data_IF_967719126167
#
_entry.id   IF_967719126167
#
_cell.length_a   1.000
_cell.length_b   1.000
_cell.length_c   1.000
_cell.angle_alpha   90.00
_cell.angle_beta   90.00
_cell.angle_gamma   90.00
#
_symmetry.space_group_name_H-M   'P 1'
#
loop_
_entity.id
_entity.type
_entity.pdbx_description
1 polymer ?
#
# COMPACT_ATOMS: atom_id res chain seq x y z
N UNK A 1 24.68 20.56 11.86
CA UNK A 1 23.93 20.13 11.15
C UNK A 1 24.74 19.07 9.87
N UNK A 2 24.63 17.39 10.51
CA UNK A 2 25.52 16.29 9.60
C UNK A 2 24.45 16.18 8.14
N UNK A 3 25.25 16.31 6.96
CA UNK A 3 24.97 16.01 5.68
C UNK A 3 24.08 14.82 6.10
N UNK A 4 22.88 14.51 5.51
CA UNK A 4 22.78 13.02 5.51
C UNK A 4 23.05 12.43 4.15
N UNK A 5 23.97 11.22 5.23
CA UNK A 5 24.60 10.30 4.36
C UNK A 5 24.26 9.32 4.02
N UNK A 6 24.09 8.88 3.09
CA UNK A 6 23.71 7.65 2.88
C UNK A 6 24.10 6.19 3.54
N UNK A 7 23.25 5.23 4.15
CA UNK A 7 23.89 4.09 5.00
C UNK A 7 24.16 3.03 3.86
N UNK A 8 25.34 2.31 3.76
CA UNK A 8 25.70 1.15 2.67
C UNK A 8 25.13 0.06 3.54
N UNK A 9 24.17 -0.83 2.74
CA UNK A 9 23.33 -1.74 3.27
C UNK A 9 23.71 -2.91 2.10
N UNK A 10 23.76 -3.99 2.97
CA UNK A 10 24.12 -5.52 1.54
C UNK A 10 22.57 -6.21 1.49
N UNK A 11 22.86 -6.43 0.37
CA UNK A 11 21.19 -7.56 0.72
C UNK A 11 21.45 -8.52 -0.08
N UNK A 12 20.94 -9.79 -0.10
CA UNK A 12 20.88 -10.95 -0.81
C UNK A 12 20.01 -11.00 -1.94
N UNK A 13 20.26 -11.13 -2.93
CA UNK A 13 19.40 -10.81 -4.28
C UNK A 13 20.19 -12.66 -4.98
N UNK A 14 19.37 -13.33 -5.45
CA UNK A 14 19.46 -14.43 -6.20
C UNK A 14 19.75 -13.73 -7.97
N UNK A 15 20.73 -14.59 -8.34
CA UNK A 15 21.70 -14.14 -9.65
C UNK A 15 20.39 -13.49 -11.05
N UNK A 16 19.05 -14.52 -10.94
CA UNK A 16 18.14 -13.43 -11.79
C UNK A 16 18.21 -12.29 -11.19
N UNK A 17 17.64 -11.89 -10.22
CA UNK A 17 17.40 -10.76 -9.66
C UNK A 17 18.53 -9.77 -9.66
N UNK A 18 19.32 -10.04 -9.71
CA UNK A 18 20.52 -8.97 -10.16
C UNK A 18 20.99 -9.24 -11.24
N UNK A 19 20.85 -9.80 -12.60
CA UNK A 19 20.55 -9.96 -14.07
C UNK A 19 19.40 -8.70 -14.29
N UNK A 20 18.42 -9.40 -13.62
CA UNK A 20 17.22 -8.10 -14.12
C UNK A 20 17.41 -6.73 -13.39
N UNK A 21 17.65 -6.91 -12.46
CA UNK A 21 18.42 -4.65 -11.75
C UNK A 21 19.21 -4.57 -12.64
N UNK A 22 20.45 -4.91 -13.14
CA UNK A 22 21.37 -4.83 -13.79
C UNK A 22 20.76 -4.17 -15.49
N UNK A 23 20.30 -5.31 -15.67
CA UNK A 23 19.19 -4.61 -17.28
C UNK A 23 18.42 -3.83 -16.95
N UNK A 24 17.64 -3.37 -15.57
CA UNK A 24 16.63 -1.93 -15.80
C UNK A 24 17.59 -0.94 -15.57
N UNK A 25 18.53 -0.50 -14.46
CA UNK A 25 19.58 0.28 -14.61
C UNK A 25 19.97 0.53 -15.67
N UNK A 26 20.51 -0.10 -16.51
CA UNK A 26 20.88 -0.05 -17.44
C UNK A 26 19.90 0.89 -18.53
N UNK A 27 18.94 0.31 -19.03
CA UNK A 27 17.70 0.69 -19.60
C UNK A 27 17.26 2.03 -19.27
N UNK A 28 17.34 2.62 -17.92
CA UNK A 28 17.06 3.58 -17.71
C UNK A 28 18.24 4.90 -17.58
N UNK A 29 19.75 4.17 -17.69
CA UNK A 29 20.30 5.33 -17.35
C UNK A 29 20.53 5.87 -15.95
N UNK A 30 20.14 4.80 -14.67
CA UNK A 30 20.46 4.68 -13.49
C UNK A 30 21.56 4.00 -12.70
N UNK A 31 21.72 4.49 -11.67
CA UNK A 31 22.78 3.22 -11.21
C UNK A 31 21.99 2.16 -10.62
N UNK A 32 22.36 1.18 -10.08
CA UNK A 32 21.00 0.41 -9.73
C UNK A 32 20.62 0.66 -8.05
N UNK A 33 21.89 1.29 -7.85
CA UNK A 33 21.05 1.70 -6.61
C UNK A 33 19.67 2.87 -6.40
N UNK A 34 19.64 3.43 -7.12
CA UNK A 34 18.95 4.33 -7.53
C UNK A 34 17.56 3.64 -7.80
N UNK A 35 17.77 2.73 -8.79
CA UNK A 35 16.49 1.65 -8.79
C UNK A 35 16.23 0.96 -8.08
N UNK A 36 16.42 0.68 -6.72
CA UNK A 36 16.44 -0.13 -5.49
C UNK A 36 15.64 0.71 -4.73
N UNK A 37 15.82 2.03 -4.42
CA UNK A 37 15.27 3.34 -3.53
C UNK A 37 13.88 3.76 -4.36
N UNK A 38 13.75 3.59 -5.90
CA UNK A 38 12.61 3.69 -6.62
C UNK A 38 11.53 3.15 -6.15
N UNK A 39 12.10 1.78 -6.54
CA UNK A 39 11.27 0.16 -5.76
C UNK A 39 10.99 0.04 -4.27
N UNK A 40 11.60 0.69 -3.61
CA UNK A 40 11.19 0.66 -2.15
C UNK A 40 9.98 1.97 -1.98
N UNK A 41 10.12 3.21 -2.61
CA UNK A 41 9.33 4.11 -2.94
C UNK A 41 8.15 3.89 -3.35
N UNK A 42 7.81 3.02 -4.03
CA UNK A 42 6.82 2.33 -4.63
C UNK A 42 6.20 1.13 -3.88
N UNK A 43 6.97 0.51 -3.65
CA UNK A 43 6.34 -0.54 -2.26
C UNK A 43 5.96 -0.09 -1.33
N UNK A 44 6.14 0.97 -0.48
CA UNK A 44 6.08 1.83 0.41
C UNK A 44 4.51 2.45 -0.18
N UNK A 45 4.36 3.08 -1.19
CA UNK A 45 3.07 3.21 -1.52
C UNK A 45 2.05 2.29 -1.60
N UNK A 46 2.77 1.12 -2.11
CA UNK A 46 1.57 0.15 -2.55
C UNK A 46 1.24 -0.63 -0.71
N UNK A 47 2.00 -0.51 -0.12
CA UNK A 47 1.45 -1.18 1.04
C UNK A 47 0.43 -0.07 2.20
N UNK A 48 0.01 1.05 1.89
CA UNK A 48 -0.72 1.21 2.30
C UNK A 48 -2.08 1.65 1.90
N UNK A 49 -2.63 0.45 2.25
CA UNK A 49 -4.36 0.49 1.99
C UNK A 49 -4.78 1.89 2.66
N UNK A 50 -5.55 2.81 2.21
CA UNK A 50 -6.33 4.30 2.38
C UNK A 50 -7.07 3.23 3.86
N UNK A 51 -6.38 3.33 4.82
CA UNK A 51 -7.28 3.62 6.57
C UNK A 51 -8.01 4.74 6.50
N UNK A 52 -7.98 5.71 5.64
CA UNK A 52 -8.89 6.89 5.63
C UNK A 52 -10.35 6.20 5.13
N UNK A 53 -10.72 5.73 5.83
CA UNK A 53 -11.97 5.07 5.59
C UNK A 53 -13.17 6.37 5.23
N UNK A 54 -13.56 6.99 4.42
CA UNK A 54 -14.60 7.74 3.73
C UNK A 54 -15.66 7.01 3.93
N UNK A 55 -16.52 7.26 5.42
CA UNK A 55 -17.62 7.02 4.99
C UNK A 55 -18.65 7.36 4.30
N UNK A 56 -18.54 6.84 3.54
CA UNK A 56 -19.23 6.93 2.37
C UNK A 56 -20.72 6.62 2.78
N UNK A 57 -22.13 7.29 2.54
CA UNK A 57 -23.17 6.98 3.43
C UNK A 57 -23.48 6.97 4.97
N UNK A 58 -22.19 6.86 5.56
CA UNK A 58 -22.53 6.55 6.83
C UNK A 58 -23.54 7.62 7.41
N UNK A 59 -24.32 8.12 6.91
CA UNK A 59 -25.31 9.18 7.46
C UNK A 59 -26.35 9.35 6.20
N UNK A 60 -26.30 8.69 5.36
CA UNK A 60 -27.88 7.98 4.49
C UNK A 60 -28.87 7.42 4.87
N UNK A 61 -29.85 7.82 5.33
CA UNK A 61 -30.73 7.05 6.28
C UNK A 61 -31.85 8.18 7.01
N UNK A 62 -33.39 7.85 6.58
CA UNK A 62 -34.10 8.84 7.08
C UNK A 62 -33.59 9.26 8.69
N UNK A 63 -32.89 8.93 9.70
CA UNK A 63 -32.46 9.31 11.03
C UNK A 63 -33.21 8.59 12.16
N UNK A 64 -33.70 6.81 11.46
CA UNK A 64 -34.47 6.02 12.36
C UNK A 64 -33.15 5.24 13.48
N UNK A 65 -33.73 5.14 14.44
CA UNK A 65 -33.06 4.91 15.73
C UNK A 65 -33.05 3.22 15.24
N UNK A 66 -32.20 2.27 14.40
CA UNK A 66 -31.76 0.43 14.90
C UNK A 66 -32.18 -0.02 15.73
N UNK A 67 -31.86 0.90 17.36
CA UNK A 67 -32.66 0.39 18.59
C UNK A 67 -33.94 -0.46 18.46
N UNK A 68 -34.96 0.60 17.73
CA UNK A 68 -36.24 -0.28 17.41
C UNK A 68 -36.58 -1.11 16.66
N UNK A 69 -35.18 -1.37 15.66
CA UNK A 69 -35.61 -2.35 14.79
C UNK A 69 -35.34 -3.61 14.87
N UNK A 70 -36.21 -4.62 14.91
CA UNK A 70 -36.38 -6.17 15.24
C UNK A 70 -34.91 -6.98 14.57
N UNK A 71 -34.15 -7.72 15.27
CA UNK A 71 -33.22 -8.16 14.48
C UNK A 71 -33.16 -8.80 13.05
N UNK A 72 -34.11 -9.68 13.25
CA UNK A 72 -34.36 -10.15 12.00
C UNK A 72 -34.92 -9.64 10.31
N UNK A 73 -35.42 -8.26 10.82
CA UNK A 73 -35.18 -7.15 9.61
C UNK A 73 -33.44 -6.92 9.29
N UNK A 74 -32.81 -6.32 10.52
CA UNK A 74 -31.33 -6.25 10.37
C UNK A 74 -30.32 -6.70 9.75
N UNK A 75 -31.07 -8.92 9.79
CA UNK A 75 -30.35 -9.51 9.17
C UNK A 75 -30.88 -9.98 7.62
N UNK A 76 -31.51 -9.42 7.16
CA UNK A 76 -31.80 -9.63 5.41
C UNK A 76 -31.56 -9.45 4.49
N UNK A 77 -31.16 -10.62 4.27
CA UNK A 77 -29.83 -10.69 3.34
C UNK A 77 -28.96 -10.79 3.07
N UNK A 78 -28.16 -10.74 4.75
CA UNK A 78 -26.96 -10.70 5.67
C UNK A 78 -26.03 -12.57 4.73
N UNK A 79 -25.50 -12.98 4.16
CA UNK A 79 -25.07 -14.21 3.81
C UNK A 79 -25.65 -14.83 3.06
N UNK A 80 -26.28 -14.15 2.12
CA UNK A 80 -26.93 -14.50 0.66
C UNK A 80 -26.21 -14.87 -0.65
#
# INVERSE_FOLDING_TARGET
MLPYSMKKTSVYLTDEDVTRLRRLAASEDKSQAEVIREALRVYEAHEQPDRRFSLTAAWDGDGTSVVGVPEHELLEGFGS
#
